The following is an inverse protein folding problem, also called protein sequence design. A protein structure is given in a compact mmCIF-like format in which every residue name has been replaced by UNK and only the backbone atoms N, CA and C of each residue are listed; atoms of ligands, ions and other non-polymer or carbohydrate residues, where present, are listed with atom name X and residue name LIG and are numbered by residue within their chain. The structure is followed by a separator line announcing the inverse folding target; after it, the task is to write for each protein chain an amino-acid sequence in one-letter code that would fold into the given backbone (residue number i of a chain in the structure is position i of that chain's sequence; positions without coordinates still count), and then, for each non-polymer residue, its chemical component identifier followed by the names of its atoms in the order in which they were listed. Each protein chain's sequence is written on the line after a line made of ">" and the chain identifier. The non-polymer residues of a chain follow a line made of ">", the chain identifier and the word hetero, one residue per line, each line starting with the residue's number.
data_IF_951744704733
#
_entry.id   IF_951744704733
#
_cell.length_a   1.000
_cell.length_b   1.000
_cell.length_c   1.000
_cell.angle_alpha   90.00
_cell.angle_beta   90.00
_cell.angle_gamma   90.00
#
_symmetry.space_group_name_H-M   'P 1'
#
loop_
_entity.id
_entity.type
_entity.pdbx_description
1 polymer ?
#
# COMPACT_ATOMS: atom_id res chain seq x y z
N UNK A 1 -0.59 -23.71 -14.52
CA UNK A 1 -2.24 -23.40 -13.50
C UNK A 1 -2.18 -22.25 -13.48
N UNK A 2 -2.60 -21.48 -14.34
CA UNK A 2 -2.95 -20.28 -14.32
C UNK A 2 -3.96 -19.83 -13.16
N UNK A 3 -3.68 -18.92 -12.75
CA UNK A 3 -4.49 -18.23 -11.36
C UNK A 3 -4.70 -16.79 -11.68
N UNK A 4 -5.78 -16.39 -11.12
CA UNK A 4 -6.55 -14.80 -11.26
C UNK A 4 -7.67 -14.40 -10.51
N UNK A 5 -7.99 -13.34 -11.18
CA UNK A 5 -9.17 -12.64 -9.88
C UNK A 5 -10.52 -12.78 -11.57
N UNK A 6 -10.21 -12.90 -12.75
CA UNK A 6 -11.18 -12.73 -14.32
C UNK A 6 -11.27 -14.19 -14.66
N UNK A 7 -12.23 -14.44 -15.20
CA UNK A 7 -12.72 -15.83 -16.09
C UNK A 7 -11.36 -16.08 -16.76
N UNK A 8 -11.38 -17.34 -17.07
CA UNK A 8 -10.36 -18.54 -17.70
C UNK A 8 -9.34 -18.68 -17.14
N UNK A 9 -9.15 -18.77 -15.90
CA UNK A 9 -7.82 -19.61 -14.91
C UNK A 9 -8.50 -20.61 -14.24
N UNK A 10 -6.98 -21.30 -14.22
CA UNK A 10 -7.38 -22.86 -13.31
C UNK A 10 -7.75 -22.61 -12.07
N UNK A 11 -7.20 -21.81 -11.21
CA UNK A 11 -7.46 -21.35 -9.80
C UNK A 11 -8.19 -19.52 -10.03
N UNK A 12 -9.57 -19.42 -9.09
CA UNK A 12 -10.42 -18.14 -9.69
C UNK A 12 -11.05 -17.71 -8.30
N UNK A 13 -10.98 -16.55 -8.15
CA UNK A 13 -11.36 -16.16 -6.44
C UNK A 13 -12.90 -15.92 -7.33
N UNK A 14 -13.57 -16.21 -6.56
CA UNK A 14 -15.05 -15.58 -6.39
C UNK A 14 -15.61 -15.15 -5.29
N UNK A 15 -16.63 -14.67 -5.42
CA UNK A 15 -17.64 -14.26 -4.11
C UNK A 15 -16.98 -12.94 -2.80
N UNK A 16 -15.91 -12.52 -3.62
CA UNK A 16 -14.92 -11.73 -2.93
C UNK A 16 -15.79 -10.51 -2.06
N UNK A 17 -15.56 -10.08 -0.86
CA UNK A 17 -16.44 -9.26 -0.11
C UNK A 17 -15.15 -8.68 0.97
N UNK A 18 -15.13 -7.81 1.28
CA UNK A 18 -14.54 -6.77 2.61
C UNK A 18 -14.86 -6.63 4.02
N UNK A 19 -14.37 -6.47 5.01
CA UNK A 19 -14.57 -6.57 6.20
C UNK A 19 -14.24 -4.75 6.61
N UNK A 20 -14.72 -4.34 7.36
CA UNK A 20 -14.48 -2.84 8.11
C UNK A 20 -12.78 -2.52 7.72
N UNK A 21 -11.54 -3.65 7.45
CA UNK A 21 -10.50 -3.40 7.75
C UNK A 21 -10.15 -3.51 5.97
N UNK A 22 -10.78 -3.74 5.10
CA UNK A 22 -10.12 -4.20 4.04
C UNK A 22 -9.62 -5.57 3.63
N UNK A 23 -10.02 -6.59 4.41
CA UNK A 23 -9.32 -7.72 4.79
C UNK A 23 -10.64 -8.95 4.23
N UNK A 24 -10.00 -9.60 3.14
CA UNK A 24 -11.19 -9.88 2.29
C UNK A 24 -11.22 -11.92 2.84
N UNK A 25 -12.82 -11.99 2.49
CA UNK A 25 -13.48 -13.25 2.15
C UNK A 25 -13.82 -13.76 0.77
N UNK A 26 -13.06 -14.50 0.57
CA UNK A 26 -13.72 -14.99 -0.89
C UNK A 26 -13.70 -16.76 -0.57
N UNK A 27 -14.45 -16.83 -2.49
CA UNK A 27 -14.34 -18.26 -2.42
C UNK A 27 -12.81 -18.48 -3.75
N UNK A 28 -12.81 -20.14 -3.66
CA UNK A 28 -11.82 -20.51 -4.99
C UNK A 28 -12.66 -21.59 -5.30
N UNK A 29 -12.34 -20.94 -7.26
CA UNK A 29 -12.97 -22.10 -8.00
C UNK A 29 -11.63 -22.81 -8.63
N UNK A 30 -11.37 -24.23 -8.39
CA UNK A 30 -10.84 -24.91 -9.52
C UNK A 30 -10.89 -25.62 -10.52
N UNK A 31 -11.04 -24.85 -11.82
CA UNK A 31 -11.25 -25.78 -13.11
C UNK A 31 -13.37 -25.29 -12.98
N UNK A 32 -13.58 -24.18 -12.24
CA UNK A 32 -15.34 -23.74 -12.25
C UNK A 32 -15.74 -24.78 -11.39
N UNK A 33 -14.86 -25.39 -10.15
CA UNK A 33 -15.55 -26.58 -8.86
C UNK A 33 -15.21 -25.54 -7.47
N UNK A 34 -15.62 -25.36 -6.87
CA UNK A 34 -15.64 -24.85 -5.73
C UNK A 34 -14.59 -25.71 -4.46
N UNK A 35 -13.30 -25.11 -4.14
CA UNK A 35 -12.60 -26.19 -3.38
C UNK A 35 -12.69 -25.68 -1.97
N UNK A 36 -12.78 -24.41 -1.76
CA UNK A 36 -13.18 -23.88 -0.35
C UNK A 36 -13.32 -22.13 -0.48
N UNK A 37 -13.07 -22.10 0.87
CA UNK A 37 -13.61 -20.28 1.05
C UNK A 37 -12.64 -20.04 2.24
N UNK A 38 -11.89 -19.07 2.16
CA UNK A 38 -10.53 -17.85 2.89
C UNK A 38 -11.02 -16.75 3.03
N UNK A 39 -10.49 -16.27 4.62
CA UNK A 39 -10.04 -15.21 4.73
C UNK A 39 -9.05 -14.81 4.88
N UNK A 40 -8.33 -13.90 4.52
CA UNK A 40 -7.00 -12.89 4.78
C UNK A 40 -7.30 -12.23 5.66
N UNK A 41 -6.05 -11.47 6.35
CA UNK A 41 -5.90 -10.33 7.82
C UNK A 41 -4.64 -9.48 6.87
N UNK A 42 -4.87 -9.68 5.75
CA UNK A 42 -4.19 -8.07 4.88
C UNK A 42 -4.95 -7.53 4.29
N UNK A 43 -4.98 -6.59 3.98
CA UNK A 43 -6.08 -5.77 3.28
C UNK A 43 -5.90 -5.98 1.84
N UNK A 44 -6.39 -5.54 0.67
CA UNK A 44 -6.05 -5.32 -0.42
C UNK A 44 -6.77 -6.61 -1.79
N UNK A 45 -6.87 -5.99 -2.92
CA UNK A 45 -7.57 -7.00 -3.90
C UNK A 45 -6.14 -7.94 -4.49
N UNK A 46 -4.79 -7.77 -3.96
CA UNK A 46 -3.61 -8.23 -5.09
C UNK A 46 -3.49 -8.90 -3.97
N UNK A 47 -4.11 -9.07 -2.41
CA UNK A 47 -3.43 -10.10 -1.47
C UNK A 47 -4.27 -11.36 -1.93
N UNK A 48 -5.56 -11.01 -2.42
CA UNK A 48 -6.49 -12.70 -3.25
C UNK A 48 -5.81 -12.92 -4.00
N UNK A 49 -5.11 -12.13 -5.24
CA UNK A 49 -4.40 -12.87 -6.00
C UNK A 49 -2.84 -13.60 -6.01
N UNK A 50 -2.45 -12.79 -4.67
CA UNK A 50 -1.30 -13.73 -4.03
C UNK A 50 -1.90 -14.88 -3.36
N UNK A 51 -2.97 -14.95 -2.43
CA UNK A 51 -3.13 -16.05 -1.52
C UNK A 51 -3.75 -17.25 -3.26
N UNK A 52 -4.44 -16.67 -4.02
CA UNK A 52 -4.95 -17.99 -5.10
C UNK A 52 -3.33 -18.71 -5.43
N UNK A 53 -1.82 -17.85 -5.84
CA UNK A 53 -1.13 -18.48 -5.84
C UNK A 53 -0.40 -19.61 -5.23
N UNK A 54 -0.26 -18.97 -3.54
CA UNK A 54 -0.16 -19.99 -2.49
C UNK A 54 -1.24 -21.55 -2.61
N UNK A 55 -2.37 -20.76 -2.87
CA UNK A 55 -3.29 -22.02 -2.96
C UNK A 55 -2.95 -22.77 -3.71
N UNK A 56 -2.63 -22.56 -4.82
CA UNK A 56 -2.61 -23.46 -6.44
C UNK A 56 -1.43 -23.94 -5.93
N UNK A 57 0.08 -23.48 -5.15
CA UNK A 57 0.96 -24.28 -4.83
C UNK A 57 0.54 -25.21 -3.85
N UNK A 58 0.17 -24.78 -2.87
CA UNK A 58 -0.52 -25.81 -1.77
C UNK A 58 -1.05 -27.01 -1.91
N UNK A 59 -1.88 -26.62 -3.12
CA UNK A 59 -2.66 -28.22 -3.81
C UNK A 59 -1.42 -28.49 -4.54
N UNK A 60 -0.65 -28.04 -5.90
CA UNK A 60 0.48 -28.98 -6.21
C UNK A 60 1.17 -29.62 -5.40
N UNK A 61 1.61 -28.88 -4.29
CA UNK A 61 2.48 -29.66 -2.90
C UNK A 61 1.67 -30.70 -2.68
N UNK A 62 0.35 -31.25 -2.79
CA UNK A 62 -0.71 -32.72 -2.04
C UNK A 62 -0.52 -32.14 -0.42
N UNK A 63 -0.65 -30.44 -0.20
CA UNK A 63 -1.36 -29.88 0.90
C UNK A 63 -2.87 -30.26 1.33
N UNK A 64 -3.31 -30.82 2.06
CA UNK A 64 -4.71 -30.28 2.63
C UNK A 64 -5.36 -28.91 2.56
N UNK A 65 -7.08 -28.80 1.99
CA UNK A 65 -7.69 -27.07 2.24
C UNK A 65 -7.62 -26.53 3.45
N UNK A 66 -7.55 -27.80 4.29
CA UNK A 66 -7.57 -27.13 5.75
C UNK A 66 -6.06 -26.91 6.17
N UNK A 67 -5.13 -27.53 5.83
CA UNK A 67 -3.80 -26.77 6.07
C UNK A 67 -3.48 -25.50 5.38
N UNK A 68 -3.92 -25.43 4.17
CA UNK A 68 -3.89 -24.20 3.08
C UNK A 68 -4.50 -23.09 3.95
N UNK A 69 -5.97 -23.56 4.21
CA UNK A 69 -6.44 -22.45 4.73
C UNK A 69 -6.72 -21.70 6.21
N UNK A 70 -5.85 -22.71 7.18
CA UNK A 70 -5.05 -22.26 8.50
C UNK A 70 -3.86 -22.08 8.42
N UNK A 71 -2.93 -21.53 7.34
CA UNK A 71 -2.02 -21.45 7.11
C UNK A 71 -2.58 -19.73 6.22
N UNK A 72 -3.29 -19.62 5.64
CA UNK A 72 -3.62 -18.19 5.20
C UNK A 72 -3.80 -17.37 5.89
N UNK A 73 -4.59 -17.74 6.95
CA UNK A 73 -5.95 -17.47 8.41
C UNK A 73 -4.63 -16.64 8.83
N UNK A 74 -3.66 -17.57 8.88
CA UNK A 74 -2.74 -17.22 9.87
C UNK A 74 -1.76 -16.00 10.16
N UNK A 75 -1.64 -16.03 8.05
CA UNK A 75 -0.63 -14.74 7.92
C UNK A 75 -1.22 -13.07 7.80
N UNK A 76 -0.50 -12.55 9.05
CA UNK A 76 -0.95 -11.19 9.03
C UNK A 76 -0.16 -10.34 8.65
N UNK A 77 0.80 -10.58 7.08
CA UNK A 77 1.33 -9.83 6.79
C UNK A 77 2.78 -9.49 7.36
N UNK A 78 3.39 -8.47 6.30
CA UNK A 78 5.12 -8.50 6.33
C UNK A 78 4.93 -7.22 6.49
N UNK A 79 6.24 -7.07 7.33
CA UNK A 79 7.53 -5.49 7.67
C UNK A 79 7.10 -4.79 6.37
N UNK A 80 6.32 -3.26 6.28
CA UNK A 80 6.71 -2.09 5.80
C UNK A 80 5.13 -2.64 4.34
N UNK A 81 4.20 -3.76 4.72
CA UNK A 81 3.26 -3.81 3.39
C UNK A 81 1.83 -3.81 4.02
N UNK A 82 1.37 -2.71 4.19
CA UNK A 82 0.37 -2.04 4.86
C UNK A 82 0.24 -2.74 5.98
N UNK A 83 1.69 -1.96 7.05
CA UNK A 83 1.90 -2.54 8.18
C UNK A 83 1.46 -1.21 9.36
N UNK A 84 0.25 -1.63 10.11
CA UNK A 84 -0.42 -0.90 10.93
C UNK A 84 0.81 -0.82 12.17
N UNK A 85 1.14 0.44 12.34
CA UNK A 85 2.53 1.13 13.59
C UNK A 85 1.82 1.36 14.57
N UNK A 86 0.55 2.07 14.58
CA UNK A 86 -0.01 2.75 15.99
C UNK A 86 -1.28 3.59 15.40
N UNK A 87 -1.33 4.00 16.98
CA UNK A 87 -2.58 5.25 16.70
C UNK A 87 -2.17 6.22 17.13
N UNK A 88 -2.33 7.25 17.12
CA UNK A 88 -1.65 8.78 17.82
C UNK A 88 -2.99 9.95 17.57
N UNK A 89 -3.02 10.42 18.80
CA UNK A 89 -4.32 11.09 18.87
C UNK A 89 -5.74 10.86 17.80
N UNK A 90 -6.19 9.64 17.75
CA UNK A 90 -7.41 8.96 17.29
C UNK A 90 -6.62 8.97 15.64
N UNK A 91 -5.35 9.62 15.04
CA UNK A 91 -4.68 8.84 13.93
C UNK A 91 -4.30 8.21 13.78
N UNK A 92 -4.93 7.22 12.50
CA UNK A 92 -3.96 5.58 12.40
C UNK A 92 -3.12 5.73 11.39
N UNK A 93 -1.65 5.33 11.99
CA UNK A 93 -0.42 4.95 11.13
C UNK A 93 0.24 3.67 10.31
N UNK A 94 -0.36 3.91 9.07
CA UNK A 94 0.45 2.65 8.41
C UNK A 94 1.94 2.62 7.70
N UNK A 95 2.71 1.88 7.61
CA UNK A 95 3.77 1.95 6.60
C UNK A 95 3.86 0.96 5.44
N UNK A 96 4.11 1.67 4.04
CA UNK A 96 4.06 0.69 3.16
C UNK A 96 5.38 0.82 2.37
N UNK A 97 6.26 -0.20 1.74
CA UNK A 97 7.22 -0.27 0.92
C UNK A 97 7.24 0.00 -0.17
N UNK A 98 5.95 0.64 -0.47
CA UNK A 98 5.72 0.84 -2.30
C UNK A 98 6.47 1.72 -2.52
N UNK A 99 6.97 1.64 -3.44
CA UNK A 99 8.21 2.86 -4.02
C UNK A 99 7.73 2.48 -6.06
N UNK A 100 7.15 1.80 -6.31
CA UNK A 100 6.55 2.12 -7.65
C UNK A 100 5.28 2.28 -7.74
N UNK A 101 4.57 2.82 -9.14
CA UNK A 101 3.47 3.79 -9.47
C UNK A 101 2.37 2.96 -9.00
N UNK A 102 2.33 1.43 -9.65
CA UNK A 102 1.43 0.19 -9.86
C UNK A 102 1.76 0.00 -8.16
N UNK A 103 2.48 -0.26 -7.65
CA UNK A 103 2.78 -0.46 -5.86
C UNK A 103 1.63 0.53 -5.18
N UNK A 104 1.96 1.65 -5.05
CA UNK A 104 1.16 2.71 -4.65
C UNK A 104 -0.26 2.90 -4.94
N UNK A 105 -0.55 2.71 -5.94
CA UNK A 105 -2.06 2.53 -6.71
C UNK A 105 -2.50 1.29 -5.91
N UNK A 106 -2.05 0.64 -6.04
CA UNK A 106 -2.65 -1.08 -5.18
C UNK A 106 -2.73 -0.45 -3.57
N UNK A 107 -1.70 -0.35 -2.79
CA UNK A 107 -1.27 0.42 -1.30
C UNK A 107 -2.91 1.10 -1.55
N UNK A 108 -3.01 2.50 -1.92
CA UNK A 108 -3.79 3.45 -1.97
C UNK A 108 -5.41 2.77 -2.22
N UNK A 109 -5.43 2.00 -3.01
CA UNK A 109 -7.21 1.19 -3.06
C UNK A 109 -7.22 0.33 -2.22
N UNK A 110 -6.20 -0.48 -1.54
CA UNK A 110 -6.74 -1.19 -0.30
C UNK A 110 -7.16 0.44 0.85
N UNK A 111 -6.21 1.12 0.85
CA UNK A 111 -6.72 2.07 2.08
C UNK A 111 -7.86 2.72 2.05
N UNK A 112 -8.27 2.64 1.02
CA UNK A 112 -9.72 3.38 0.37
C UNK A 112 -10.90 2.35 1.25
N UNK A 113 -10.56 0.69 1.64
CA UNK A 113 -11.18 0.03 2.05
C UNK A 113 -11.21 0.03 3.46
N UNK A 114 -10.30 0.87 4.19
CA UNK A 114 -9.79 1.21 5.33
C UNK A 114 -10.74 2.26 5.76
N UNK A 115 -11.00 1.85 7.41
CA UNK A 115 -12.17 2.98 7.81
C UNK A 115 -11.13 4.35 8.37
N UNK A 116 -11.74 5.60 7.81
CA UNK A 116 -10.96 6.81 7.28
C UNK A 116 -11.84 7.92 6.92
N UNK A 117 -11.21 9.13 7.86
CA UNK A 117 -12.25 10.56 7.24
C UNK A 117 -11.08 11.23 6.03
N UNK A 118 -10.02 10.84 6.50
CA UNK A 118 -8.94 11.75 5.61
C UNK A 118 -7.71 10.46 4.71
N UNK A 119 -7.36 10.60 3.85
CA UNK A 119 -6.15 9.26 3.41
C UNK A 119 -4.76 10.38 2.97
N UNK A 120 -4.13 10.53 4.24
CA UNK A 120 -2.71 11.25 4.31
C UNK A 120 -1.89 10.29 3.49
N UNK A 121 -1.01 10.48 2.21
CA UNK A 121 0.20 9.75 2.24
C UNK A 121 1.81 10.73 2.22
N UNK A 122 2.04 10.29 3.05
CA UNK A 122 3.43 10.38 3.00
C UNK A 122 4.56 9.56 2.40
N UNK A 123 4.89 10.17 0.87
CA UNK A 123 5.79 9.73 0.11
C UNK A 123 7.19 10.19 0.07
N UNK A 124 7.72 9.27 0.08
CA UNK A 124 9.86 9.17 -0.18
C UNK A 124 10.19 8.79 -1.28
N UNK A 125 10.35 9.29 -2.56
CA UNK A 125 10.56 8.89 -3.95
C UNK A 125 12.01 8.15 -3.97
N UNK A 126 12.16 6.83 -4.47
CA UNK A 126 13.41 6.70 -4.24
C UNK A 126 13.86 6.20 -5.72
N UNK A 127 15.14 6.89 -5.38
CA UNK A 127 16.13 7.06 -7.04
C UNK A 127 15.84 8.15 -8.06
N UNK A 128 16.48 8.93 -8.32
CA UNK A 128 16.40 10.36 -9.53
C UNK A 128 16.50 9.81 -10.51
N UNK A 129 16.44 8.56 -11.27
CA UNK A 129 16.52 7.76 -12.47
C UNK A 129 15.08 7.10 -12.51
N UNK A 130 14.45 6.61 -11.44
CA UNK A 130 13.21 6.52 -11.36
C UNK A 130 12.32 7.44 -11.54
N UNK A 131 12.38 8.01 -10.26
CA UNK A 131 11.69 9.58 -9.78
C UNK A 131 11.18 10.48 -11.39
N UNK A 132 12.11 10.37 -11.80
CA UNK A 132 12.11 11.43 -13.20
C UNK A 132 11.46 10.15 -14.24
N UNK A 133 11.97 8.98 -14.05
CA UNK A 133 11.41 8.28 -15.54
C UNK A 133 9.78 7.72 -15.34
N UNK A 134 9.39 8.17 -14.16
CA UNK A 134 8.10 7.80 -14.05
C UNK A 134 7.18 8.55 -13.12
N UNK A 135 7.44 10.03 -13.83
CA UNK A 135 7.13 11.11 -12.80
C UNK A 135 5.96 11.19 -13.10
N UNK A 136 5.08 11.21 -14.43
CA UNK A 136 3.84 11.35 -14.53
C UNK A 136 2.70 10.20 -14.10
N UNK A 137 3.07 8.82 -13.65
CA UNK A 137 2.73 7.75 -13.09
C UNK A 137 2.82 7.88 -11.38
N UNK A 138 3.74 8.30 -11.01
CA UNK A 138 3.90 9.00 -9.54
C UNK A 138 2.50 10.02 -9.47
N UNK A 139 2.44 10.88 -10.54
CA UNK A 139 1.46 11.74 -10.19
C UNK A 139 0.19 11.37 -9.65
N UNK A 140 -0.10 10.33 -10.70
CA UNK A 140 -1.43 9.88 -10.95
C UNK A 140 -1.72 9.08 -10.30
N UNK A 141 -0.77 8.07 -9.74
CA UNK A 141 -1.08 6.94 -8.56
C UNK A 141 -1.27 7.83 -6.87
N UNK A 142 -0.25 8.51 -7.21
CA UNK A 142 -0.34 9.92 -5.05
C UNK A 142 -1.43 10.20 -5.26
N UNK A 143 -2.36 10.98 -6.57
CA UNK A 143 -3.51 11.28 -6.50
C UNK A 143 -4.17 10.59 -6.00
N UNK A 144 -4.56 9.35 -5.81
CA UNK A 144 -5.78 8.68 -5.20
C UNK A 144 -5.51 8.75 -3.58
N UNK A 145 -4.71 9.70 -2.99
CA UNK A 145 -4.90 9.75 -1.49
C UNK A 145 -5.16 10.92 -1.71
N UNK A 146 -6.15 11.58 -0.17
CA UNK A 146 -7.21 13.21 -0.19
C UNK A 146 -5.86 13.92 -0.14
N UNK A 147 -4.78 13.89 0.41
CA UNK A 147 -3.71 14.93 0.44
C UNK A 147 -2.02 13.91 0.51
N UNK A 148 -1.13 14.32 -0.01
CA UNK A 148 -0.15 14.18 -0.51
C UNK A 148 1.20 15.18 0.63
N UNK A 149 2.13 14.60 0.87
CA UNK A 149 3.50 15.15 1.92
C UNK A 149 4.65 14.54 0.91
N UNK A 150 5.51 15.34 0.06
CA UNK A 150 6.07 14.46 -0.57
C UNK A 150 7.60 14.68 0.17
N UNK A 151 8.73 14.11 0.74
CA UNK A 151 9.92 13.97 1.36
C UNK A 151 10.56 14.31 0.31
N UNK A 152 12.46 14.58 0.65
CA UNK A 152 13.05 14.79 0.00
C UNK A 152 12.88 13.45 -1.05
N UNK A 153 13.99 13.10 -2.25
CA UNK A 153 14.50 11.74 -2.65
C UNK A 153 15.39 11.27 -2.06
N UNK A 154 15.17 10.23 -1.68
CA UNK A 154 15.95 9.11 -1.09
C UNK A 154 16.78 8.20 -2.22
N UNK A 155 18.22 9.28 -2.13
CA UNK A 155 19.14 8.94 -3.69
C UNK A 155 19.57 7.59 -3.43
N UNK A 156 19.48 6.59 -2.51
CA UNK A 156 20.23 5.12 -2.40
C UNK A 156 22.06 5.43 -2.62
N UNK A 157 21.74 5.20 -4.17
CA UNK A 157 23.47 4.76 -4.42
C UNK A 157 23.80 6.05 -5.46
N UNK A 158 22.54 6.68 -5.95
CA UNK A 158 22.60 7.31 -7.39
C UNK A 158 23.08 9.27 -6.69
N UNK A 159 23.70 9.79 -7.78
CA UNK A 159 23.67 10.97 -7.44
C UNK A 159 23.07 11.58 -8.21
N UNK A 160 22.63 13.15 -7.57
CA UNK A 160 21.54 13.79 -8.79
C UNK A 160 22.68 14.64 -9.96
N UNK A 161 22.48 13.77 -10.95
CA UNK A 161 22.50 14.03 -12.24
C UNK A 161 21.80 14.72 -13.25
N UNK A 162 20.22 14.59 -12.77
CA UNK A 162 19.35 14.59 -14.11
C UNK A 162 18.51 15.75 -13.67
N UNK A 163 18.46 16.44 -12.85
CA UNK A 163 17.81 17.84 -12.30
C UNK A 163 16.37 17.50 -11.84
N UNK A 164 15.66 16.72 -11.22
CA UNK A 164 14.92 16.35 -11.35
C UNK A 164 15.00 16.50 -9.61
N UNK A 165 13.52 16.90 -9.44
CA UNK A 165 13.39 17.54 -7.54
C UNK A 165 11.86 16.48 -6.97
N UNK A 166 12.07 16.96 -6.03
CA UNK A 166 10.40 16.32 -5.59
C UNK A 166 9.23 17.22 -5.39
N UNK A 167 9.63 18.59 -5.70
CA UNK A 167 8.92 19.75 -6.05
C UNK A 167 8.29 19.60 -6.89
N UNK A 168 9.56 18.57 -8.34
CA UNK A 168 8.57 18.62 -9.63
C UNK A 168 7.45 17.40 -9.63
N UNK A 169 7.70 16.00 -8.64
CA UNK A 169 6.58 15.57 -7.98
C UNK A 169 5.57 16.21 -7.61
N UNK A 170 5.90 17.29 -6.30
CA UNK A 170 4.73 18.33 -6.40
C UNK A 170 3.68 18.99 -7.15
N UNK A 171 4.37 19.59 -8.20
CA UNK A 171 3.70 20.59 -8.58
C UNK A 171 2.74 19.89 -9.85
N UNK A 172 3.21 18.38 -10.45
CA UNK A 172 2.46 18.00 -10.93
C UNK A 172 1.48 16.63 -10.47
N UNK A 173 1.36 16.56 -8.91
CA UNK A 173 0.54 15.90 -8.39
C UNK A 173 -0.45 17.44 -8.42
N UNK A 174 -0.04 18.75 -7.92
CA UNK A 174 -1.18 19.83 -8.10
C UNK A 174 -1.55 19.97 -9.24
N UNK A 175 -1.09 19.69 -10.22
CA UNK A 175 -1.75 19.89 -11.56
C UNK A 175 -3.07 18.99 -11.38
N UNK A 176 -3.32 18.07 -11.04
CA UNK A 176 -4.00 16.38 -11.44
C UNK A 176 -4.96 17.43 -9.91
N UNK A 177 -5.17 18.11 -9.39
CA UNK A 177 -5.90 18.74 -8.71
C UNK A 177 -6.26 18.49 -6.97
N UNK A 178 -4.94 17.46 -6.80
CA UNK A 178 -4.43 16.88 -5.54
C UNK A 178 -3.92 17.75 -4.30
N UNK A 179 -4.55 18.37 -3.17
CA UNK A 179 -3.05 18.45 -2.66
C UNK A 179 -1.90 18.17 -1.45
N UNK A 180 -1.03 19.15 -2.15
CA UNK A 180 0.77 18.50 -2.25
C UNK A 180 1.18 19.44 -1.39
N UNK A 181 2.01 18.89 -0.45
CA UNK A 181 3.05 19.63 0.11
C UNK A 181 4.70 19.09 -0.32
N UNK A 182 5.84 19.66 -0.53
CA UNK A 182 6.98 19.49 -0.24
C UNK A 182 7.51 19.52 0.73
N UNK A 183 8.46 18.86 1.65
CA UNK A 183 9.42 19.76 2.68
C UNK A 183 10.71 18.78 2.54
N UNK A 184 11.71 19.55 2.60
CA UNK A 184 13.07 18.59 2.77
C UNK A 184 13.67 18.05 3.35
N UNK A 185 12.93 18.25 4.93
CA UNK A 185 13.13 17.29 6.41
C UNK A 185 12.16 16.61 6.77
N UNK A 186 12.39 15.90 7.54
CA UNK A 186 11.58 15.16 8.52
C UNK A 186 10.52 16.13 9.66
N UNK A 187 11.43 16.56 9.89
CA UNK A 187 11.15 17.20 11.14
C UNK A 187 9.85 18.35 10.77
N UNK A 188 10.35 18.81 9.32
CA UNK A 188 8.86 19.63 8.85
C UNK A 188 8.07 19.21 8.50
N UNK A 189 8.28 17.81 7.99
CA UNK A 189 6.75 16.91 7.33
C UNK A 189 6.28 16.69 9.39
N UNK A 190 7.03 16.26 9.98
CA UNK A 190 6.27 15.86 11.02
C UNK A 190 5.56 16.93 11.86
N UNK A 191 5.84 18.41 11.76
CA UNK A 191 5.60 19.63 12.77
C UNK A 191 3.81 19.95 11.96
N UNK A 192 4.67 19.60 10.24
CA UNK A 192 2.78 19.89 9.11
C UNK A 192 2.49 18.96 9.68
N UNK A 193 2.08 17.84 9.79
CA UNK A 193 1.35 16.54 9.98
C UNK A 193 0.41 16.74 11.22
N UNK A 194 1.01 17.13 12.15
CA UNK A 194 0.82 16.72 13.88
C UNK A 194 -0.16 18.08 13.62
N UNK A 195 -0.14 19.08 12.79
CA UNK A 195 -1.05 20.72 13.27
C UNK A 195 -2.00 20.15 11.84
N UNK A 196 -2.09 19.17 10.94
CA UNK A 196 -3.08 19.16 10.15
C UNK A 196 -4.14 17.73 10.23
N UNK A 197 -3.42 16.91 10.58
CA UNK A 197 -3.89 15.30 10.82
C UNK A 197 -5.09 15.43 12.00
N UNK A 198 -6.02 14.99 11.98
CA UNK A 198 -7.34 14.71 12.79
C UNK A 198 -7.76 13.81 12.83
N UNK A 199 -8.34 13.83 14.25
CA UNK A 199 -8.63 12.24 14.82
C UNK A 199 -9.92 11.53 13.74
N UNK A 200 -9.49 10.05 13.38
CA UNK A 200 -10.39 9.63 12.44
C UNK A 200 -9.37 9.39 10.88
N UNK A 201 -8.45 10.06 10.66
CA UNK A 201 -7.30 10.13 9.79
C UNK A 201 -6.45 8.57 9.65
N UNK A 202 -6.26 8.41 8.44
CA UNK A 202 -5.78 7.52 7.71
C UNK A 202 -3.85 8.58 7.63
N UNK A 203 -3.21 8.06 8.07
CA UNK A 203 -2.05 8.59 7.98
C UNK A 203 -1.14 7.35 7.25
N UNK A 204 -0.53 7.11 5.89
CA UNK A 204 0.20 6.20 5.46
C UNK A 204 1.59 6.60 5.07
N UNK A 205 2.64 6.02 5.57
CA UNK A 205 4.30 6.20 5.00
C UNK A 205 4.41 5.40 4.29
N UNK A 206 5.17 5.62 2.96
CA UNK A 206 5.08 5.47 1.61
C UNK A 206 6.28 5.57 0.93
N UNK A 207 7.08 4.31 1.18
CA UNK A 207 8.74 4.81 0.10
C UNK A 207 9.62 3.73 0.52
N UNK A 208 10.60 3.38 -0.29
CA UNK A 208 11.66 2.38 0.24
C UNK A 208 12.98 2.72 0.86
N UNK A 209 12.91 3.98 1.26
CA UNK A 209 13.82 4.40 1.95
C UNK A 209 13.16 5.02 3.50
N UNK A 210 13.84 5.61 4.32
CA UNK A 210 13.85 6.13 5.45
C UNK A 210 12.13 6.59 6.24
N UNK A 211 11.70 6.83 5.40
CA UNK A 211 10.07 7.75 5.19
C UNK A 211 9.09 7.03 6.54
N UNK A 212 9.70 5.77 7.00
CA UNK A 212 9.06 4.83 8.13
C UNK A 212 9.26 5.64 9.32
N UNK A 213 10.50 6.29 9.26
CA UNK A 213 10.77 7.14 10.69
C UNK A 213 10.07 7.94 11.11
N UNK A 214 9.43 8.63 10.47
CA UNK A 214 8.24 9.87 10.28
C UNK A 214 7.15 9.33 11.39
N UNK A 215 6.75 8.11 11.06
CA UNK A 215 5.40 7.51 11.72
C UNK A 215 6.00 7.06 12.84
N UNK A 216 7.24 6.28 12.88
CA UNK A 216 7.74 6.12 14.12
C UNK A 216 7.83 7.04 14.97
N UNK A 217 8.15 7.98 14.75
CA UNK A 217 8.73 9.10 15.62
C UNK A 217 7.17 10.17 16.14
N UNK A 218 6.20 10.13 15.26
CA UNK A 218 4.95 10.67 15.49
C UNK A 218 4.31 9.63 16.69
N UNK A 219 4.38 8.25 16.46
CA UNK A 219 4.56 7.51 17.61
C UNK A 219 5.25 6.99 18.86
N UNK A 220 6.17 8.10 18.98
CA UNK A 220 6.86 8.19 20.05
C UNK A 220 8.08 7.22 20.34
N UNK A 221 8.24 6.30 19.00
CA UNK A 221 9.26 5.13 18.78
C UNK A 221 10.66 6.02 18.44
#
# INVERSE_FOLDING_TARGET
>A
MPYGLEHDADYQAADITYDKYGHASFSVLRNGVKVGSYYLKVPGIHNVSNALAAIALGHLLGLSEEVIIKGLGSFTGTDRRFQYKGEVAGVTIVDDYAHHPTEIEATLHAAHNYPHKKLWCVFQPHTYTRTKALLPEFAKALSLADHVVVADIYAARETDTLGISSEDLQKRIQELGTPCEYFPTFDEIENYLLSNCQEGDLLITMGAGDVVNIGEHLLGK
#
